data_IF_969878845554
#
_entry.id   IF_969878845554
#
_cell.length_a   1.000
_cell.length_b   1.000
_cell.length_c   1.000
_cell.angle_alpha   90.00
_cell.angle_beta   90.00
_cell.angle_gamma   90.00
#
_symmetry.space_group_name_H-M   'P 1'
#
loop_
_entity.id
_entity.type
_entity.pdbx_description
1 polymer ?
#
# COMPACT_ATOMS: atom_id res chain seq x y z
N UNK A 1 -17.20 16.96 8.44
CA UNK A 1 -16.47 15.80 7.33
C UNK A 1 -15.10 15.96 7.61
N UNK A 2 -15.01 14.63 7.40
CA UNK A 2 -13.67 14.24 7.97
C UNK A 2 -12.70 14.69 6.45
N UNK A 3 -12.09 15.26 7.03
CA UNK A 3 -10.42 16.27 5.64
C UNK A 3 -9.69 14.35 5.01
N UNK A 4 -10.16 14.81 4.23
CA UNK A 4 -9.41 13.84 3.05
C UNK A 4 -7.47 14.12 3.32
N UNK A 5 -7.07 13.01 4.25
CA UNK A 5 -5.49 13.12 4.53
C UNK A 5 -4.55 13.90 2.98
N UNK A 6 -3.50 14.32 3.50
CA UNK A 6 -2.16 14.81 2.64
C UNK A 6 -2.05 13.28 1.80
N UNK A 7 -1.67 13.63 0.53
CA UNK A 7 -1.11 13.03 -0.33
C UNK A 7 0.01 13.52 -1.76
N UNK A 8 0.84 12.58 -2.17
CA UNK A 8 1.44 13.00 -3.43
C UNK A 8 0.38 12.38 -4.31
N UNK A 9 0.57 13.65 -5.22
CA UNK A 9 -0.06 13.60 -6.59
C UNK A 9 0.74 14.05 -7.73
N UNK A 10 0.62 12.53 -9.11
CA UNK A 10 0.93 13.31 -10.15
C UNK A 10 0.18 12.95 -11.40
N UNK A 11 0.01 13.79 -12.40
CA UNK A 11 -0.73 14.25 -13.54
C UNK A 11 -1.86 15.13 -13.26
N UNK A 12 -2.65 15.80 -14.43
CA UNK A 12 -3.39 16.75 -14.02
C UNK A 12 -4.59 16.02 -13.76
N UNK A 13 -5.79 16.38 -12.81
CA UNK A 13 -6.95 15.86 -12.80
C UNK A 13 -7.63 15.59 -14.07
N UNK A 14 -7.47 16.89 -14.23
CA UNK A 14 -8.58 17.50 -15.66
C UNK A 14 -8.29 17.11 -16.71
N UNK A 15 -7.05 16.31 -17.51
CA UNK A 15 -6.29 16.06 -18.62
C UNK A 15 -6.44 14.41 -18.79
N UNK A 16 -7.02 13.69 -17.44
CA UNK A 16 -6.83 12.29 -17.09
C UNK A 16 -7.76 11.38 -17.24
N UNK A 17 -8.01 10.65 -17.69
CA UNK A 17 -9.39 9.90 -18.23
C UNK A 17 -9.49 8.80 -17.27
N UNK A 18 -8.42 8.58 -16.71
CA UNK A 18 -8.33 7.21 -15.41
C UNK A 18 -7.57 7.64 -13.98
N UNK A 19 -8.06 7.05 -13.19
CA UNK A 19 -7.14 7.33 -11.84
C UNK A 19 -6.93 6.40 -11.00
N UNK A 20 -5.91 6.52 -10.35
CA UNK A 20 -4.94 5.24 -9.85
C UNK A 20 -4.64 5.89 -8.10
N UNK A 21 -4.76 5.10 -7.26
CA UNK A 21 -4.26 5.29 -6.08
C UNK A 21 -3.45 3.91 -5.55
N UNK A 22 -2.09 4.53 -4.70
CA UNK A 22 -1.20 3.83 -4.11
C UNK A 22 -0.77 3.90 -2.93
N UNK A 23 -0.78 2.73 -2.34
CA UNK A 23 -0.85 2.42 -1.01
C UNK A 23 0.65 1.87 -0.40
N UNK A 24 1.32 2.61 0.23
CA UNK A 24 3.02 2.21 0.37
C UNK A 24 3.14 1.02 1.80
N UNK A 25 4.13 0.77 2.07
CA UNK A 25 4.23 -0.19 2.98
C UNK A 25 5.14 0.37 4.06
N UNK A 26 5.65 -0.31 5.12
CA UNK A 26 5.64 -0.06 6.12
C UNK A 26 7.78 0.95 5.79
N UNK A 27 8.07 1.82 6.63
CA UNK A 27 9.29 2.71 6.38
C UNK A 27 9.34 3.19 4.63
N UNK A 28 8.59 3.35 4.67
CA UNK A 28 8.56 4.72 2.98
C UNK A 28 7.40 5.15 3.08
N UNK A 29 7.32 5.99 2.21
CA UNK A 29 6.53 7.18 2.05
C UNK A 29 5.03 7.05 0.91
N UNK A 30 4.32 7.93 0.79
CA UNK A 30 3.97 8.56 -0.87
C UNK A 30 4.78 8.78 -1.92
N UNK A 31 6.10 8.98 -1.36
CA UNK A 31 7.21 9.47 -2.58
C UNK A 31 8.08 8.03 -3.01
N UNK A 32 7.87 7.08 -2.34
CA UNK A 32 8.41 5.94 -2.97
C UNK A 32 7.91 5.01 -4.11
N UNK A 33 6.57 5.69 -4.68
CA UNK A 33 5.50 5.77 -5.37
C UNK A 33 6.44 6.13 -6.97
N UNK A 34 7.30 7.00 -6.83
CA UNK A 34 7.80 8.30 -7.80
C UNK A 34 7.82 7.71 -9.46
N UNK A 35 8.49 6.54 -9.42
CA UNK A 35 8.96 5.60 -10.80
C UNK A 35 7.30 4.78 -11.49
N UNK A 36 6.88 4.50 -10.35
CA UNK A 36 5.46 3.98 -10.60
C UNK A 36 4.66 4.79 -11.52
N UNK A 37 4.59 5.96 -10.29
CA UNK A 37 3.43 7.30 -10.77
C UNK A 37 3.92 7.55 -11.58
N UNK A 38 4.90 8.24 -12.32
CA UNK A 38 4.98 8.21 -13.62
C UNK A 38 4.89 7.76 -14.70
N UNK A 39 5.06 6.17 -14.81
CA UNK A 39 4.57 5.11 -15.61
C UNK A 39 2.64 5.48 -15.77
N UNK A 40 2.58 5.19 -14.81
CA UNK A 40 0.87 5.34 -14.93
C UNK A 40 0.38 6.51 -15.30
N UNK A 41 0.83 8.11 -15.23
CA UNK A 41 0.77 9.11 -15.33
C UNK A 41 0.75 9.24 -17.25
N UNK A 42 1.58 8.38 -17.49
CA UNK A 42 2.01 8.31 -19.22
C UNK A 42 0.94 7.40 -20.05
N UNK A 43 0.37 6.84 -19.31
CA UNK A 43 -1.08 5.87 -19.63
C UNK A 43 -1.61 6.27 -19.31
N UNK A 44 -2.00 7.53 -19.24
CA UNK A 44 -3.36 8.53 -18.73
C UNK A 44 -4.05 8.40 -17.41
N UNK A 45 -3.12 8.02 -16.24
CA UNK A 45 -3.88 7.71 -15.01
C UNK A 45 -3.42 9.38 -14.31
N UNK A 46 -4.30 10.27 -13.37
CA UNK A 46 -4.93 10.75 -12.08
C UNK A 46 -3.90 10.10 -10.94
N UNK A 47 -2.77 10.24 -10.83
CA UNK A 47 -2.44 8.96 -9.43
C UNK A 47 -2.44 10.21 -8.11
N UNK A 48 -2.84 9.12 -7.22
CA UNK A 48 -2.83 9.71 -5.87
C UNK A 48 -1.91 8.94 -4.63
N UNK A 49 -1.47 8.70 -4.06
CA UNK A 49 -0.50 8.32 -3.12
C UNK A 49 -0.88 8.78 -1.45
N UNK A 50 -1.39 8.72 -0.68
CA UNK A 50 -1.76 8.73 0.71
C UNK A 50 -0.05 8.48 1.24
N UNK A 51 -0.14 9.60 2.59
CA UNK A 51 0.49 9.03 3.25
C UNK A 51 0.08 8.34 4.58
N UNK A 52 0.80 7.38 5.15
CA UNK A 52 0.20 6.81 5.88
C UNK A 52 -0.14 6.85 7.23
N UNK A 53 -1.02 7.03 8.54
CA UNK A 53 -0.42 7.46 9.94
C UNK A 53 0.65 6.74 10.46
N UNK A 54 1.73 7.42 10.85
CA UNK A 54 3.42 7.30 11.62
C UNK A 54 4.56 7.31 10.48
N UNK A 55 4.18 7.93 9.71
CA UNK A 55 4.78 7.86 7.90
C UNK A 55 3.98 9.42 7.54
N UNK A 56 5.07 9.83 6.73
CA UNK A 56 4.96 11.21 6.42
C UNK A 56 5.07 12.43 7.32
N UNK A 57 5.44 12.25 8.60
CA UNK A 57 5.25 12.86 9.62
C UNK A 57 3.52 13.44 10.17
N UNK A 58 3.41 12.50 9.54
CA UNK A 58 1.74 12.11 10.19
C UNK A 58 1.60 11.33 11.58
N UNK A 59 1.21 11.79 12.37
CA UNK A 59 0.95 11.60 14.02
C UNK A 59 -0.58 11.12 13.81
N UNK A 60 -0.47 9.63 15.09
CA UNK A 60 -1.62 8.93 15.32
C UNK A 60 -1.39 8.07 16.52
N UNK A 61 -2.39 7.26 17.13
CA UNK A 61 -2.20 6.73 18.28
C UNK A 61 -2.61 5.07 18.61
N UNK A 62 -3.43 4.85 17.24
CA UNK A 62 -3.35 3.45 16.59
C UNK A 62 -2.90 3.54 15.20
N UNK A 63 -2.26 2.33 14.95
CA UNK A 63 -1.45 1.94 13.94
C UNK A 63 -1.96 0.84 13.53
N UNK A 64 -3.05 -0.07 13.51
CA UNK A 64 -3.48 -1.43 13.06
C UNK A 64 -3.78 -0.90 11.84
N UNK A 65 -4.14 -2.31 10.96
CA UNK A 65 -4.30 -2.07 10.06
C UNK A 65 -5.76 -1.77 9.70
N UNK A 66 -6.99 -2.12 10.63
CA UNK A 66 -8.09 -1.38 10.37
C UNK A 66 -8.31 0.00 10.43
N UNK A 67 -7.16 0.49 11.28
CA UNK A 67 -7.56 2.13 11.28
C UNK A 67 -6.69 2.88 10.41
N UNK A 68 -5.99 1.89 9.95
CA UNK A 68 -4.89 2.86 8.94
C UNK A 68 -5.87 2.56 7.31
N UNK A 69 -6.56 1.81 7.70
CA UNK A 69 -7.78 1.45 5.97
C UNK A 69 -8.65 2.71 6.35
N UNK A 70 -9.31 3.02 7.23
CA UNK A 70 -9.96 3.60 7.94
C UNK A 70 -9.63 4.86 7.97
N UNK A 71 -8.45 5.43 7.97
CA UNK A 71 -7.75 6.80 8.01
C UNK A 71 -7.57 6.98 6.27
N UNK A 72 -6.99 6.04 5.48
CA UNK A 72 -7.28 6.31 4.21
C UNK A 72 -9.14 6.21 3.50
N UNK A 73 -10.10 5.57 3.79
CA UNK A 73 -11.28 5.79 3.40
C UNK A 73 -11.71 7.04 3.13
N UNK A 74 -11.56 8.18 3.41
CA UNK A 74 -12.28 9.04 2.74
C UNK A 74 -11.51 9.33 1.45
N UNK A 75 -10.74 9.16 1.03
CA UNK A 75 -10.36 8.83 -0.48
C UNK A 75 -11.51 8.24 -1.53
N UNK A 76 -12.11 7.26 -0.83
CA UNK A 76 -12.78 6.78 -2.00
C UNK A 76 -14.36 7.08 -2.00
N UNK A 77 -14.91 8.12 -0.82
CA UNK A 77 -16.17 8.56 -0.61
C UNK A 77 -17.13 8.94 -1.61
N UNK A 78 -16.14 10.03 -2.68
CA UNK A 78 -16.44 10.63 -4.08
C UNK A 78 -15.50 10.62 -4.94
N UNK A 79 -15.31 9.41 -4.85
CA UNK A 79 -13.98 9.50 -5.92
C UNK A 79 -14.12 7.57 -6.63
N UNK A 80 -13.97 7.40 -7.64
CA UNK A 80 -13.96 6.19 -8.22
C UNK A 80 -12.31 6.23 -8.60
N UNK A 81 -11.60 5.08 -8.49
CA UNK A 81 -10.33 4.57 -8.80
C UNK A 81 -10.37 3.63 -9.77
N UNK A 82 -9.90 3.46 -10.81
CA UNK A 82 -9.69 2.69 -11.96
C UNK A 82 -8.94 1.39 -11.41
N UNK A 83 -7.77 1.78 -10.84
CA UNK A 83 -6.74 1.08 -10.49
C UNK A 83 -6.36 0.74 -8.62
N UNK A 84 -6.29 0.07 -8.09
CA UNK A 84 -5.78 0.32 -6.17
C UNK A 84 -4.76 -0.14 -6.92
N UNK A 85 -3.78 0.22 -5.78
CA UNK A 85 -2.07 -0.92 -5.68
C UNK A 85 -1.73 -0.67 -4.53
N UNK A 86 -1.31 -1.77 -3.50
CA UNK A 86 -1.39 -1.99 -2.53
C UNK A 86 0.29 -2.72 -2.10
N UNK A 87 1.49 -2.04 -1.35
CA UNK A 87 2.49 -3.18 -1.69
C UNK A 87 2.51 -2.84 -0.25
N UNK A 88 3.26 -4.35 0.34
CA UNK A 88 3.33 -4.63 1.74
C UNK A 88 2.72 -4.31 2.94
N UNK A 89 3.05 -3.63 3.67
CA UNK A 89 1.34 -3.31 3.96
C UNK A 89 0.34 -2.42 3.79
N UNK A 90 0.67 -1.77 2.50
CA UNK A 90 -0.38 -0.95 1.61
C UNK A 90 -1.28 -2.59 1.22
N UNK A 91 -0.32 -3.46 0.58
CA UNK A 91 -1.27 -4.54 0.54
C UNK A 91 -2.29 -5.41 1.86
N UNK A 92 -2.07 -5.64 2.93
CA UNK A 92 -2.74 -5.44 3.70
C UNK A 92 -4.06 -4.77 4.09
N UNK A 93 -3.61 -3.30 3.98
CA UNK A 93 -4.76 -2.26 4.22
C UNK A 93 -5.56 -2.20 3.20
N UNK A 94 -5.04 -2.58 2.16
CA UNK A 94 -6.36 -2.82 0.81
C UNK A 94 -6.62 -3.72 1.03
N UNK A 95 -6.60 -5.22 1.44
CA UNK A 95 -7.18 -6.43 1.90
C UNK A 95 -8.69 -6.13 2.59
N UNK A 96 -7.83 -4.98 3.69
CA UNK A 96 -9.72 -4.54 4.61
C UNK A 96 -10.43 -3.59 4.10
N UNK A 97 -9.76 -3.04 3.10
CA UNK A 97 -10.96 -1.92 2.28
C UNK A 97 -11.58 -2.42 1.43
N UNK A 98 -11.29 -3.76 0.74
CA UNK A 98 -12.39 -3.99 -0.38
C UNK A 98 -13.30 -4.60 -0.37
N UNK A 99 -13.99 -4.92 1.14
CA UNK A 99 -15.43 -4.98 0.83
C UNK A 99 -15.89 -3.58 1.21
N UNK A 100 -15.39 -2.51 1.04
CA UNK A 100 -15.84 -0.48 1.33
C UNK A 100 -16.17 0.11 -0.04
N UNK A 101 -15.34 -1.21 -1.07
CA UNK A 101 -15.12 -0.11 -2.23
C UNK A 101 -16.30 -0.42 -2.84
N UNK A 102 -17.09 0.92 -3.45
CA UNK A 102 -17.98 0.90 -4.43
C UNK A 102 -18.18 0.37 -5.19
N UNK A 103 -18.58 -1.05 -5.86
CA UNK A 103 -19.17 -1.53 -7.21
C UNK A 103 -19.78 -1.23 -8.01
N UNK A 104 -19.58 0.16 -7.99
CA UNK A 104 -20.32 0.64 -9.22
C UNK A 104 -19.58 0.65 -10.73
N UNK A 105 -18.74 0.46 -10.82
CA UNK A 105 -17.91 0.04 -11.86
C UNK A 105 -16.48 -0.66 -11.31
N UNK A 106 -16.21 -1.68 -12.59
CA UNK A 106 -14.96 -2.38 -12.19
C UNK A 106 -13.75 -1.50 -12.03
N UNK A 107 -12.90 -1.98 -10.20
CA UNK A 107 -11.80 -1.75 -10.14
C UNK A 107 -10.49 -2.91 -10.48
N UNK A 108 -9.63 -2.30 -10.80
CA UNK A 108 -8.47 -3.50 -10.42
C UNK A 108 -7.61 -3.26 -9.42
N UNK A 109 -7.74 -4.08 -7.83
CA UNK A 109 -7.09 -4.03 -7.03
C UNK A 109 -5.74 -4.88 -6.97
N UNK A 110 -4.43 -4.55 -6.94
CA UNK A 110 -3.14 -5.70 -6.86
C UNK A 110 -2.39 -5.33 -5.66
N UNK A 111 -1.90 -6.10 -5.22
CA UNK A 111 -1.59 -6.60 -3.94
C UNK A 111 0.06 -6.97 -4.35
N UNK A 112 0.72 -6.29 -4.08
CA UNK A 112 2.43 -6.43 -4.02
C UNK A 112 2.97 -6.63 -3.07
N UNK A 113 3.95 -7.94 -2.81
CA UNK A 113 3.91 -8.81 -1.71
C UNK A 113 3.71 -8.51 -0.25
N UNK A 114 1.97 -8.69 -0.06
CA UNK A 114 1.31 -7.80 0.81
C UNK A 114 1.62 -8.85 1.96
N UNK A 115 1.90 -8.14 3.52
CA UNK A 115 1.83 -8.67 4.85
C UNK A 115 0.83 -8.95 5.09
N UNK A 116 0.27 -9.97 4.67
CA UNK A 116 -1.02 -10.65 4.97
C UNK A 116 -0.88 -12.12 6.66
N UNK A 117 0.04 -12.47 6.41
CA UNK A 117 0.74 -13.42 7.30
C UNK A 117 1.98 -13.22 8.42
N UNK A 118 1.53 -12.38 9.18
CA UNK A 118 2.86 -11.87 10.14
C UNK A 118 2.67 -12.08 11.72
N UNK A 119 3.84 -13.21 11.60
CA UNK A 119 3.70 -14.53 13.14
C UNK A 119 4.53 -13.63 13.67
N UNK A 120 4.39 -13.54 15.55
CA UNK A 120 5.40 -13.21 16.02
C UNK A 120 6.77 -12.72 16.16
N UNK A 121 7.26 -14.10 15.67
CA UNK A 121 8.63 -14.60 15.47
C UNK A 121 8.69 -13.51 14.31
N UNK A 122 8.29 -12.98 12.94
CA UNK A 122 8.38 -12.54 12.29
C UNK A 122 8.35 -10.91 12.61
N UNK A 123 7.52 -10.97 13.45
CA UNK A 123 7.38 -9.42 13.62
C UNK A 123 8.64 -8.75 14.88
N UNK A 124 9.60 -10.16 15.37
CA UNK A 124 10.58 -9.55 16.48
C UNK A 124 11.47 -9.69 15.18
N UNK A 125 11.85 -10.16 14.29
CA UNK A 125 13.03 -9.86 13.02
C UNK A 125 12.86 -8.85 12.55
N UNK A 126 11.49 -7.98 11.94
CA UNK A 126 10.52 -6.70 11.37
C UNK A 126 11.37 -5.48 12.64
N UNK A 127 11.57 -6.15 13.68
CA UNK A 127 11.65 -4.80 15.10
C UNK A 127 12.89 -4.71 14.69
N UNK A 128 13.74 -5.43 14.60
CA UNK A 128 14.93 -5.53 14.92
C UNK A 128 15.88 -5.01 13.42
N UNK A 129 15.20 -5.32 12.19
CA UNK A 129 15.26 -5.21 11.20
C UNK A 129 15.42 -3.37 11.20
N UNK A 130 13.85 -3.24 11.11
CA UNK A 130 13.67 -2.07 10.81
C UNK A 130 14.00 -0.65 12.12
N UNK A 131 14.07 -1.14 13.29
CA UNK A 131 14.86 -0.26 14.14
C UNK A 131 15.96 0.00 14.18
N UNK A 132 16.99 -1.04 13.22
CA UNK A 132 18.71 -0.42 12.91
C UNK A 132 18.25 0.37 11.33
N UNK A 133 17.32 -0.01 10.50
CA UNK A 133 17.02 0.96 9.40
C UNK A 133 16.95 2.47 9.37
N UNK A 134 15.73 2.68 10.42
CA UNK A 134 15.69 4.20 10.94
C UNK A 134 17.05 4.84 12.17
N UNK A 135 17.82 4.02 12.22
CA UNK A 135 18.90 4.17 13.75
C UNK A 135 20.21 4.63 12.84
N UNK A 136 20.15 3.75 11.82
CA UNK A 136 21.36 3.58 10.90
C UNK A 136 21.36 4.04 9.33
N UNK A 137 20.54 5.07 8.61
CA UNK A 137 20.46 5.18 7.60
C UNK A 137 21.57 5.42 6.91
N UNK A 138 22.00 4.77 5.93
CA UNK A 138 22.97 4.44 4.96
C UNK A 138 23.19 5.75 4.09
N UNK A 139 24.43 6.05 3.57
CA UNK A 139 24.44 6.87 2.13
C UNK A 139 23.85 6.28 0.79
N UNK A 140 23.15 7.10 0.00
CA UNK A 140 22.70 6.76 -1.15
C UNK A 140 23.11 5.81 -1.83
N UNK A 141 24.81 6.02 -2.19
CA UNK A 141 25.26 4.96 -2.78
C UNK A 141 25.65 3.43 -1.91
N UNK A 142 25.21 3.42 -0.79
CA UNK A 142 24.86 1.75 -0.64
C UNK A 142 23.84 1.61 -0.67
N UNK A 143 22.71 1.86 -0.56
CA UNK A 143 21.23 1.35 -1.09
C UNK A 143 21.58 1.02 -2.62
N UNK A 144 22.37 1.73 -3.35
CA UNK A 144 22.09 1.66 -5.11
C UNK A 144 23.19 0.28 -4.67
N UNK A 145 24.48 0.31 -4.33
CA UNK A 145 25.11 -0.64 -4.41
C UNK A 145 24.36 -2.08 -4.28
N UNK A 146 23.28 -2.54 -3.09
CA UNK A 146 22.75 -3.31 -2.67
C UNK A 146 21.72 -3.82 -4.19
N UNK A 147 21.33 -2.68 -4.60
CA UNK A 147 19.95 -2.79 -5.48
C UNK A 147 20.50 -2.02 -7.04
N UNK A 148 20.99 -2.91 -7.50
CA UNK A 148 21.63 -3.05 -9.01
C UNK A 148 20.77 -1.64 -10.13
N UNK A 149 19.36 -2.36 -9.58
CA UNK A 149 18.25 -1.74 -10.50
C UNK A 149 17.68 -0.57 -10.10
N UNK A 150 18.22 0.03 -8.66
CA UNK A 150 18.05 1.36 -8.24
C UNK A 150 18.35 2.57 -8.85
N UNK A 151 17.83 3.32 -9.17
CA UNK A 151 17.99 4.87 -9.86
C UNK A 151 18.76 6.00 -8.40
N UNK A 152 18.94 6.76 -8.87
CA UNK A 152 19.35 7.72 -7.49
C UNK A 152 18.70 8.40 -7.39
N UNK A 153 16.72 8.34 -7.70
CA UNK A 153 16.05 8.56 -6.94
C UNK A 153 15.37 7.32 -6.13
N UNK A 154 15.54 6.95 -6.75
CA UNK A 154 14.73 5.41 -6.00
C UNK A 154 15.66 5.03 -4.17
N UNK A 155 16.87 5.17 -4.18
CA UNK A 155 17.78 5.73 -3.05
C UNK A 155 17.34 6.40 -2.46
N UNK A 156 17.26 7.97 -2.53
CA UNK A 156 16.69 8.77 -2.59
C UNK A 156 14.97 8.86 -1.44
N UNK A 157 14.37 8.22 -2.50
CA UNK A 157 13.11 8.59 -1.92
C UNK A 157 12.82 6.77 -0.71
N UNK A 158 13.83 6.03 -0.99
CA UNK A 158 13.38 5.04 0.37
C UNK A 158 14.50 5.83 1.44
N UNK A 159 15.59 6.41 1.29
CA UNK A 159 16.37 7.07 2.68
C UNK A 159 14.89 8.50 2.94
N UNK A 160 14.06 9.17 2.50
CA UNK A 160 13.05 9.71 2.73
C UNK A 160 12.39 9.08 3.79
N UNK A 161 11.76 8.16 2.88
CA UNK A 161 10.65 6.72 3.66
C UNK A 161 10.92 6.81 5.23
N UNK A 162 12.37 6.14 4.91
CA UNK A 162 12.85 6.12 6.38
C UNK A 162 13.13 7.34 7.35
N UNK A 163 13.36 8.60 7.11
CA UNK A 163 13.34 9.79 7.63
C UNK A 163 11.76 10.59 8.38
N UNK A 164 11.04 10.18 7.67
CA UNK A 164 9.60 10.27 7.07
C UNK A 164 8.89 9.27 8.59
N UNK A 165 9.32 7.97 9.02
CA UNK A 165 9.17 7.38 9.48
C UNK A 165 9.06 7.85 11.08
N UNK A 166 8.05 7.95 11.94
CA UNK A 166 7.69 8.47 13.13
C UNK A 166 8.36 7.87 13.92
N UNK A 167 7.93 6.16 14.46
CA UNK A 167 8.31 5.65 15.36
C UNK A 167 8.20 3.99 15.20
N UNK A 168 9.40 3.61 15.86
CA UNK A 168 9.83 1.75 15.99
C UNK A 168 8.10 1.10 16.78
N UNK A 169 7.49 1.70 17.74
CA UNK A 169 6.24 1.29 18.56
C UNK A 169 5.29 1.18 17.73
N UNK A 170 4.70 2.34 16.86
CA UNK A 170 3.76 2.19 15.63
C UNK A 170 3.86 0.91 14.79
N UNK A 171 5.06 0.70 14.81
CA UNK A 171 5.36 -0.54 13.87
C UNK A 171 4.88 -2.24 14.43
N UNK A 172 5.48 -1.88 15.91
CA UNK A 172 4.89 -3.09 16.46
C UNK A 172 3.16 -2.70 16.69
N UNK A 173 2.53 -1.77 16.85
CA UNK A 173 1.51 -1.75 17.13
C UNK A 173 0.62 -2.56 15.71
N UNK A 174 1.35 -2.22 15.12
CA UNK A 174 0.83 -2.27 13.19
C UNK A 174 0.32 -4.18 13.30
N UNK A 175 1.48 -4.61 13.69
CA UNK A 175 0.94 -6.20 13.74
C UNK A 175 1.25 -6.58 15.38
N UNK A 176 1.51 -6.45 16.28
CA UNK A 176 0.39 -6.62 17.62
C UNK A 176 -0.83 -7.22 17.74
N UNK A 177 -1.78 -6.39 17.00
CA UNK A 177 -3.26 -6.17 16.81
C UNK A 177 -3.27 -7.06 16.05
N UNK A 178 -2.71 -7.56 14.63
CA UNK A 178 -2.66 -8.16 13.75
C UNK A 178 -3.29 -9.69 14.21
N UNK A 179 -4.61 -9.68 14.45
CA UNK A 179 -5.06 -11.37 14.40
C UNK A 179 -5.45 -12.03 13.20
N UNK A 180 -4.63 -12.16 12.32
CA UNK A 180 -4.82 -12.09 10.68
C UNK A 180 -4.18 -12.92 10.90
N UNK A 181 -4.88 -14.53 10.99
CA UNK A 181 -4.46 -15.77 10.15
C UNK A 181 -5.98 -16.09 9.37
N UNK A 182 -5.53 -16.08 7.59
CA UNK A 182 -6.47 -15.94 6.52
C UNK A 182 -6.65 -18.08 6.50
N UNK A 183 -6.17 -18.46 7.56
CA UNK A 183 -6.46 -20.32 7.91
C UNK A 183 -7.75 -20.05 8.44
N UNK A 184 -8.55 -19.39 8.33
CA UNK A 184 -9.80 -19.64 8.82
C UNK A 184 -10.88 -18.89 7.78
N UNK A 185 -12.05 -19.37 6.68
CA UNK A 185 -12.95 -18.97 5.65
C UNK A 185 -12.40 -18.06 4.83
N UNK A 186 -11.61 -18.28 3.95
CA UNK A 186 -11.59 -17.80 2.01
C UNK A 186 -10.92 -18.39 1.60
N UNK A 187 -11.88 -19.94 1.00
CA UNK A 187 -11.35 -20.85 -0.02
C UNK A 187 -11.88 -19.83 -1.37
N UNK A 188 -11.00 -18.83 -1.36
CA UNK A 188 -11.17 -17.93 -3.06
C UNK A 188 -10.09 -18.23 -3.70
N UNK A 189 -9.39 -18.66 -4.51
CA UNK A 189 -8.04 -19.06 -5.20
C UNK A 189 -8.26 -17.67 -5.90
N UNK A 190 -7.13 -16.35 -5.47
CA UNK A 190 -6.76 -15.59 -6.64
C UNK A 190 -5.54 -15.86 -7.52
N UNK A 191 -6.00 -16.42 -8.47
CA UNK A 191 -5.18 -16.95 -9.38
C UNK A 191 -4.28 -15.85 -10.37
N UNK A 192 -3.40 -15.35 -10.22
CA UNK A 192 -2.71 -14.22 -11.23
C UNK A 192 -1.93 -15.23 -12.27
N UNK A 193 -2.53 -14.84 -13.51
CA UNK A 193 -2.10 -15.48 -14.73
C UNK A 193 -1.01 -14.78 -15.49
N UNK A 194 0.17 -14.79 -15.14
CA UNK A 194 1.34 -13.93 -15.47
C UNK A 194 1.45 -13.65 -16.89
N UNK A 195 0.73 -14.86 -18.26
CA UNK A 195 1.06 -15.15 -19.37
C UNK A 195 0.71 -14.70 -20.63
N UNK A 196 -1.45 -13.82 -20.02
CA UNK A 196 -1.98 -13.42 -20.29
C UNK A 196 -1.38 -12.03 -20.98
N UNK A 197 -1.51 -11.72 -22.60
CA UNK A 197 -1.39 -9.73 -22.83
C UNK A 197 -2.24 -8.97 -21.94
N UNK A 198 -3.23 -9.25 -21.08
CA UNK A 198 -3.79 -8.18 -20.10
C UNK A 198 -4.06 -9.00 -18.88
N UNK A 199 -4.00 -8.47 -17.61
CA UNK A 199 -3.79 -9.24 -16.66
C UNK A 199 -5.66 -9.52 -16.25
N UNK A 200 -6.33 -10.47 -16.16
CA UNK A 200 -7.98 -10.63 -16.02
C UNK A 200 -8.17 -11.08 -14.66
N UNK A 201 -8.55 -10.19 -13.74
CA UNK A 201 -8.88 -10.63 -12.27
C UNK A 201 -10.45 -11.02 -12.67
N UNK A 202 -10.86 -12.22 -12.53
CA UNK A 202 -11.96 -13.16 -13.03
C UNK A 202 -12.83 -13.45 -11.62
N UNK A 203 -13.46 -12.20 -11.03
CA UNK A 203 -14.55 -12.42 -9.98
C UNK A 203 -15.41 -13.62 -10.66
N UNK A 204 -15.57 -14.54 -9.77
CA UNK A 204 -16.92 -15.51 -9.56
C UNK A 204 -17.44 -15.67 -8.37
N UNK A 205 -18.71 -14.97 -8.55
CA UNK A 205 -19.42 -14.85 -7.00
C UNK A 205 -19.63 -16.55 -7.18
N UNK A 206 -19.99 -17.16 -6.30
CA UNK A 206 -20.55 -18.51 -5.54
C UNK A 206 -22.13 -17.77 -5.94
N UNK A 207 -22.84 -18.90 -6.89
CA UNK A 207 -24.26 -18.92 -7.47
C UNK A 207 -24.54 -19.28 -5.77
N UNK A 208 -25.04 -18.65 -4.98
CA UNK A 208 -26.05 -19.46 -3.46
C UNK A 208 -27.13 -20.38 -4.33
N UNK A 209 -26.46 -21.68 -4.30
CA UNK A 209 -27.59 -23.01 -4.08
C UNK A 209 -28.02 -22.90 -3.46
N UNK A 210 -29.64 -22.95 -3.24
CA UNK A 210 -30.72 -23.23 -2.32
C UNK A 210 -30.48 -24.42 -2.07
N UNK A 211 -30.43 -25.35 -1.23
CA UNK A 211 -30.84 -26.27 -0.42
C UNK A 211 -31.06 -26.63 1.17
#
# INVERSE_FOLDING_TARGET
>A
MSSVPSATQWGLPASSNRRALLIHGLTSSSHTWERVAQALVEAGYFVVAPNLLSHGFRHGTDFSVGNLAKDIQPYFVDTHYDIIIGHSLGGAILAELLPFLAHRRPISAMLVDPALEVTPDIVDVLKIKISDCIANVRPIEAYMAENPNFTRVDAVTRIVGLHMYMSVEAMVQTFAVSTWRFSRAWTSRVTVDWTAKQPLVVWKAPLQGST
#
